data_IF_478123417924
#
_entry.id   IF_478123417924
#
_cell.length_a   1.000
_cell.length_b   1.000
_cell.length_c   1.000
_cell.angle_alpha   90.00
_cell.angle_beta   90.00
_cell.angle_gamma   90.00
#
_symmetry.space_group_name_H-M   'P 1'
#
loop_
_entity.id
_entity.type
_entity.pdbx_description
1 polymer ?
#
# COMPACT_ATOMS: atom_id res chain seq x y z
N UNK A 1 4.68 -16.88 -27.40
CA UNK A 1 2.60 -16.65 -26.98
C UNK A 1 3.21 -14.84 -26.55
N UNK A 2 2.82 -14.04 -27.49
CA UNK A 2 2.65 -12.74 -27.02
C UNK A 2 1.48 -11.94 -27.54
N UNK A 3 0.80 -12.07 -26.39
CA UNK A 3 -0.68 -11.04 -27.13
C UNK A 3 -0.14 -9.53 -27.33
N UNK A 4 -0.50 -9.39 -28.66
CA UNK A 4 -0.59 -8.11 -29.41
C UNK A 4 -1.60 -7.68 -29.30
N UNK A 5 -2.08 -6.45 -28.22
CA UNK A 5 -3.01 -5.67 -27.96
C UNK A 5 -3.14 -4.59 -29.58
N UNK A 6 -3.82 -5.04 -30.15
CA UNK A 6 -4.11 -3.70 -31.47
C UNK A 6 -5.29 -3.12 -31.41
N UNK A 7 -4.74 -1.86 -31.18
CA UNK A 7 -5.60 -0.52 -30.89
C UNK A 7 -6.22 -0.37 -32.20
N UNK A 8 -7.57 -0.47 -32.45
CA UNK A 8 -7.94 -0.07 -34.44
C UNK A 8 -8.69 0.95 -33.70
N UNK A 9 -7.82 1.98 -34.21
CA UNK A 9 -8.59 3.71 -34.97
C UNK A 9 -9.39 3.17 -35.49
N UNK A 10 -11.10 4.01 -35.20
CA UNK A 10 -12.20 4.26 -36.41
C UNK A 10 -11.87 5.69 -36.25
N UNK A 11 -12.64 5.68 -37.95
CA UNK A 11 -12.93 7.51 -37.96
C UNK A 11 -14.37 7.39 -38.57
N UNK A 12 -15.08 8.35 -37.69
CA UNK A 12 -16.55 9.03 -37.96
C UNK A 12 -16.90 10.13 -38.08
N UNK A 13 -16.52 10.97 -38.35
CA UNK A 13 -16.85 12.74 -38.41
C UNK A 13 -15.34 13.28 -37.88
N UNK A 14 -14.18 13.05 -37.79
CA UNK A 14 -13.20 13.62 -37.58
C UNK A 14 -13.19 13.63 -35.75
N UNK A 15 -13.56 13.05 -35.33
CA UNK A 15 -13.32 13.05 -33.95
C UNK A 15 -12.71 11.88 -33.40
N UNK A 16 -11.71 11.82 -32.63
CA UNK A 16 -11.07 10.39 -32.43
C UNK A 16 -11.81 9.98 -31.01
N UNK A 17 -12.60 8.45 -31.38
CA UNK A 17 -13.24 7.54 -30.40
C UNK A 17 -12.17 7.05 -29.74
N UNK A 18 -11.67 7.22 -28.48
CA UNK A 18 -11.35 6.15 -27.55
C UNK A 18 -12.63 5.23 -27.35
N UNK A 19 -12.65 4.01 -27.92
CA UNK A 19 -12.96 2.85 -27.10
C UNK A 19 -13.50 3.00 -25.63
N UNK A 20 -14.17 3.42 -25.09
CA UNK A 20 -14.60 3.81 -23.64
C UNK A 20 -14.91 2.27 -23.23
N UNK A 21 -15.12 1.51 -22.61
CA UNK A 21 -15.58 0.22 -22.14
C UNK A 21 -16.76 1.10 -21.53
N UNK A 22 -17.81 1.67 -21.80
CA UNK A 22 -19.00 1.89 -21.32
C UNK A 22 -19.46 0.76 -20.53
N UNK A 23 -19.56 1.39 -19.04
CA UNK A 23 -19.43 0.33 -18.06
C UNK A 23 -21.38 0.88 -18.29
N UNK A 24 -21.86 -0.25 -18.07
CA UNK A 24 -23.70 -0.45 -17.70
C UNK A 24 -23.95 0.45 -16.64
N UNK A 25 -23.24 1.00 -15.41
CA UNK A 25 -23.52 2.05 -14.46
C UNK A 25 -23.06 3.27 -15.07
N UNK A 26 -22.69 3.52 -15.95
CA UNK A 26 -21.60 4.98 -16.01
C UNK A 26 -22.83 6.17 -15.99
N UNK A 27 -23.94 6.10 -16.38
CA UNK A 27 -24.54 7.04 -16.41
C UNK A 27 -24.90 7.28 -14.91
N UNK A 28 -25.74 6.42 -14.55
CA UNK A 28 -25.93 6.13 -12.66
C UNK A 28 -24.83 6.57 -11.92
N UNK A 29 -23.31 6.62 -12.35
CA UNK A 29 -22.36 6.76 -11.34
C UNK A 29 -22.28 8.29 -11.37
N UNK A 30 -22.31 8.66 -12.99
CA UNK A 30 -22.37 10.15 -13.46
C UNK A 30 -23.54 10.98 -12.90
N UNK A 31 -24.69 10.40 -12.47
CA UNK A 31 -26.06 11.19 -12.12
C UNK A 31 -25.15 11.20 -10.61
N UNK A 32 -24.90 10.04 -9.74
CA UNK A 32 -24.55 10.39 -8.37
C UNK A 32 -23.04 11.04 -8.12
N UNK A 33 -22.16 11.04 -8.58
CA UNK A 33 -21.45 12.03 -8.23
C UNK A 33 -21.65 13.40 -8.78
N UNK A 34 -22.78 14.02 -9.67
CA UNK A 34 -23.14 15.17 -9.87
C UNK A 34 -24.04 15.77 -8.73
N UNK A 35 -24.69 14.97 -8.32
CA UNK A 35 -25.76 15.18 -6.90
C UNK A 35 -24.87 15.07 -5.73
N UNK A 36 -23.88 15.07 -5.82
CA UNK A 36 -22.61 14.94 -4.58
C UNK A 36 -22.15 15.87 -4.62
N UNK A 37 -21.91 16.74 -5.74
CA UNK A 37 -21.14 17.91 -6.11
C UNK A 37 -22.37 19.39 -5.58
N UNK A 38 -23.55 18.58 -6.33
CA UNK A 38 -24.37 20.02 -5.95
C UNK A 38 -25.20 19.93 -4.55
N UNK A 39 -24.51 18.84 -3.90
CA UNK A 39 -25.09 18.83 -2.80
C UNK A 39 -23.92 19.21 -1.29
N UNK A 40 -22.67 19.62 -1.99
CA UNK A 40 -21.73 20.29 -1.54
C UNK A 40 -20.54 19.34 -0.88
N UNK A 41 -20.87 18.01 -1.11
CA UNK A 41 -20.27 17.00 -0.39
C UNK A 41 -18.84 17.07 -0.62
N UNK A 42 -18.21 17.58 -1.90
CA UNK A 42 -16.54 17.69 -2.01
C UNK A 42 -15.97 19.46 -1.44
N UNK A 43 -16.62 20.12 -0.95
CA UNK A 43 -16.27 21.09 -0.43
C UNK A 43 -15.89 20.76 0.80
N UNK A 44 -14.88 21.48 1.37
CA UNK A 44 -14.10 21.58 2.43
C UNK A 44 -13.54 20.13 2.93
N UNK A 45 -13.11 18.99 2.19
CA UNK A 45 -12.73 17.83 2.39
C UNK A 45 -11.25 18.43 3.14
N UNK A 46 -11.31 17.41 4.08
CA UNK A 46 -9.71 16.88 5.13
C UNK A 46 -8.34 17.24 4.22
N UNK A 47 -8.26 18.03 3.74
CA UNK A 47 -6.73 18.29 2.58
C UNK A 47 -6.88 19.07 1.56
N UNK A 48 -8.26 19.46 1.32
CA UNK A 48 -8.45 20.25 0.22
C UNK A 48 -7.45 21.49 0.11
N UNK A 49 -6.95 21.48 -0.97
CA UNK A 49 -5.89 22.71 -1.25
C UNK A 49 -4.54 22.47 -0.45
N UNK A 50 -4.40 21.40 0.24
CA UNK A 50 -3.14 21.16 0.99
C UNK A 50 -2.21 20.50 -0.10
N UNK A 51 -1.18 20.77 0.01
CA UNK A 51 -0.06 19.71 -0.31
C UNK A 51 -0.01 18.34 0.12
N UNK A 52 0.03 17.71 -1.09
CA UNK A 52 -0.12 16.12 -0.74
C UNK A 52 0.90 15.97 0.32
N UNK A 53 1.27 14.98 1.14
CA UNK A 53 2.40 14.95 2.15
C UNK A 53 3.66 14.47 0.93
N UNK A 54 4.58 14.67 1.54
CA UNK A 54 6.11 14.13 1.12
C UNK A 54 5.98 12.77 1.01
N UNK A 55 6.33 12.01 0.26
CA UNK A 55 6.00 10.45 0.58
C UNK A 55 8.09 10.24 -0.10
N UNK A 56 8.82 9.63 0.74
CA UNK A 56 10.22 9.27 0.47
C UNK A 56 10.01 8.37 -0.39
N UNK A 57 9.14 7.10 0.02
CA UNK A 57 8.90 6.11 -0.63
C UNK A 57 7.79 5.55 -0.97
N UNK A 58 7.40 5.47 -2.27
CA UNK A 58 5.98 5.76 -2.47
C UNK A 58 5.25 4.48 -2.66
N UNK A 59 6.14 2.81 -3.03
CA UNK A 59 5.82 1.65 -3.89
C UNK A 59 5.71 1.06 -2.17
N UNK A 60 6.70 1.62 -1.07
CA UNK A 60 6.22 0.92 0.38
C UNK A 60 5.45 1.39 1.00
N UNK A 61 4.45 2.64 1.20
CA UNK A 61 3.56 3.47 1.28
C UNK A 61 2.31 2.60 0.98
N UNK A 62 2.27 2.98 0.02
CA UNK A 62 0.84 2.10 -0.88
C UNK A 62 0.96 0.74 -0.34
N UNK A 63 2.03 0.08 -0.27
CA UNK A 63 1.68 -1.21 0.13
C UNK A 63 1.47 -1.41 1.91
N UNK A 64 1.98 -0.96 2.41
CA UNK A 64 2.04 -0.63 3.97
C UNK A 64 0.38 -0.29 4.46
N UNK A 65 -0.21 0.62 3.42
CA UNK A 65 -1.69 0.94 3.67
C UNK A 65 -2.64 0.30 3.24
N UNK A 66 -2.55 -0.34 2.23
CA UNK A 66 -3.32 -1.52 1.43
C UNK A 66 -3.44 -2.09 2.57
N UNK A 67 -2.12 -2.84 2.93
CA UNK A 67 -2.13 -4.08 4.12
C UNK A 67 -3.02 -3.62 5.61
N UNK A 68 -2.49 -2.52 6.07
CA UNK A 68 -3.53 -1.72 7.36
C UNK A 68 -4.92 -1.91 6.89
N UNK A 69 -5.12 -1.20 5.84
CA UNK A 69 -7.01 -1.20 5.60
C UNK A 69 -7.74 -2.44 5.51
N UNK A 70 -6.83 -3.22 5.39
CA UNK A 70 -7.20 -4.92 4.88
C UNK A 70 -7.44 -5.95 6.77
N UNK A 71 -6.61 -4.79 7.37
CA UNK A 71 -5.79 -5.86 8.85
C UNK A 71 -5.09 -6.76 8.82
N UNK A 72 -4.41 -6.25 7.86
CA UNK A 72 -3.00 -7.60 8.08
C UNK A 72 -1.38 -6.47 7.82
N UNK A 73 -0.95 -7.19 8.72
CA UNK A 73 0.27 -6.83 9.40
C UNK A 73 1.58 -6.65 8.33
N UNK A 74 2.28 -5.65 8.01
CA UNK A 74 3.58 -6.01 7.48
C UNK A 74 4.31 -6.78 7.47
N UNK A 75 4.93 -7.88 6.83
CA UNK A 75 6.52 -8.31 7.24
C UNK A 75 6.97 -7.60 8.60
N UNK A 76 7.54 -7.03 7.86
CA UNK A 76 8.52 -5.71 8.32
C UNK A 76 8.41 -5.58 9.90
N UNK A 77 7.16 -4.89 10.09
CA UNK A 77 6.87 -4.84 11.48
C UNK A 77 6.61 -6.33 12.38
N UNK A 78 5.89 -7.33 11.93
CA UNK A 78 6.10 -8.70 12.82
C UNK A 78 7.30 -8.94 13.06
N UNK A 79 8.53 -8.94 11.76
CA UNK A 79 9.48 -9.50 12.83
C UNK A 79 10.15 -7.77 13.65
N UNK A 80 10.13 -7.00 13.69
CA UNK A 80 10.27 -5.97 14.41
C UNK A 80 9.54 -6.22 15.71
N UNK A 81 8.57 -7.22 16.14
CA UNK A 81 7.87 -7.28 17.44
C UNK A 81 8.56 -8.19 17.58
N UNK A 82 8.92 -9.00 17.08
CA UNK A 82 9.70 -10.28 17.15
C UNK A 82 10.85 -9.91 17.76
N UNK A 83 11.86 -9.23 17.29
CA UNK A 83 13.10 -8.50 17.76
C UNK A 83 12.99 -7.81 19.18
N UNK A 84 11.91 -7.13 19.02
CA UNK A 84 11.60 -6.78 20.40
C UNK A 84 11.25 -7.25 21.82
N UNK A 85 10.60 -8.87 21.36
CA UNK A 85 10.41 -9.57 22.17
C UNK A 85 11.82 -9.83 22.57
N UNK A 86 12.22 -10.74 21.57
CA UNK A 86 13.44 -11.60 22.13
C UNK A 86 14.63 -10.84 23.04
N UNK A 87 14.77 -9.18 22.94
CA UNK A 87 15.98 -8.60 23.62
C UNK A 87 15.29 -8.01 24.27
N UNK A 88 13.80 -8.13 25.13
CA UNK A 88 13.49 -8.38 26.44
C UNK A 88 13.79 -9.55 27.52
N UNK A 89 13.87 -10.57 26.60
CA UNK A 89 14.23 -11.94 26.81
C UNK A 89 15.28 -11.80 27.39
N UNK A 90 16.49 -11.51 26.26
CA UNK A 90 17.61 -11.15 26.64
C UNK A 90 18.41 -10.49 27.94
N UNK A 91 17.56 -9.54 28.16
CA UNK A 91 17.79 -8.41 29.24
C UNK A 91 17.57 -9.33 30.33
N UNK A 92 16.41 -9.86 30.51
CA UNK A 92 15.84 -11.06 31.72
C UNK A 92 16.79 -12.27 32.01
N UNK A 93 17.23 -12.51 30.71
CA UNK A 93 18.42 -13.90 31.07
C UNK A 93 19.49 -13.95 31.90
N UNK A 94 19.40 -14.83 32.72
CA UNK A 94 20.70 -15.02 33.73
C UNK A 94 21.55 -16.32 33.18
N UNK A 95 20.94 -17.18 31.99
CA UNK A 95 21.66 -18.20 31.69
C UNK A 95 22.12 -18.08 30.76
N UNK A 96 23.66 -18.32 30.69
CA UNK A 96 25.05 -18.12 29.94
C UNK A 96 24.72 -18.78 28.25
N UNK A 97 24.07 -19.54 28.05
CA UNK A 97 23.96 -21.21 27.41
C UNK A 97 22.38 -20.28 26.24
N UNK A 98 21.88 -19.67 27.21
CA UNK A 98 20.18 -19.19 26.75
C UNK A 98 20.55 -18.20 26.32
N UNK A 99 21.41 -17.48 26.96
CA UNK A 99 21.73 -15.80 26.44
C UNK A 99 22.35 -16.09 25.36
N UNK A 100 23.27 -16.74 24.66
CA UNK A 100 24.28 -17.36 23.41
C UNK A 100 23.23 -17.57 22.47
N UNK A 101 21.93 -18.15 23.11
CA UNK A 101 20.90 -18.38 21.89
C UNK A 101 19.95 -17.47 21.40
N UNK A 102 19.52 -16.64 22.41
CA UNK A 102 19.02 -15.55 22.23
C UNK A 102 19.79 -14.69 21.29
N UNK A 103 20.81 -13.67 21.55
CA UNK A 103 22.22 -13.16 20.62
C UNK A 103 22.25 -14.08 19.40
N UNK A 104 22.03 -14.91 18.69
CA UNK A 104 22.07 -15.65 17.23
C UNK A 104 20.94 -15.56 16.46
N UNK A 105 19.42 -15.80 17.51
CA UNK A 105 18.61 -15.11 17.01
C UNK A 105 17.93 -14.03 17.09
N UNK A 106 18.33 -13.31 17.52
CA UNK A 106 18.54 -12.10 17.59
C UNK A 106 18.86 -11.56 16.09
N UNK A 107 20.61 -11.89 16.19
CA UNK A 107 21.29 -11.49 14.63
C UNK A 107 20.38 -12.25 13.43
N UNK A 108 19.87 -13.20 13.62
CA UNK A 108 19.33 -13.66 12.26
C UNK A 108 17.75 -12.88 11.98
N UNK A 109 17.38 -12.43 13.28
CA UNK A 109 15.69 -11.80 13.16
C UNK A 109 16.29 -10.11 12.21
N UNK A 110 17.64 -9.66 13.35
CA UNK A 110 18.78 -8.67 12.61
C UNK A 110 18.37 -8.41 10.72
N UNK A 111 19.15 -9.74 10.21
CA UNK A 111 18.88 -10.09 8.67
C UNK A 111 17.82 -9.98 8.44
N UNK A 112 16.79 -10.82 9.07
CA UNK A 112 15.53 -10.62 8.25
C UNK A 112 14.98 -9.27 8.17
N UNK A 113 15.04 -8.57 8.94
CA UNK A 113 14.08 -7.13 9.14
C UNK A 113 14.35 -6.08 8.39
N UNK A 114 16.35 -6.57 7.79
CA UNK A 114 16.83 -5.51 6.33
C UNK A 114 16.73 -6.12 5.55
N UNK A 115 15.97 -7.33 5.33
CA UNK A 115 15.66 -8.05 3.73
C UNK A 115 14.07 -7.62 3.82
N UNK A 116 13.50 -7.76 4.81
CA UNK A 116 11.85 -7.02 4.77
C UNK A 116 11.60 -5.79 4.30
N UNK A 117 12.49 -4.95 5.13
CA UNK A 117 12.44 -3.19 4.53
C UNK A 117 12.94 -2.77 2.98
N UNK A 118 13.81 -4.29 2.22
CA UNK A 118 13.95 -3.61 0.93
C UNK A 118 12.97 -4.12 -0.10
N UNK A 119 12.08 -4.88 0.87
CA UNK A 119 11.26 -5.01 -0.52
C UNK A 119 9.95 -4.44 -0.99
#
# INVERSE_FOLDING_TARGET
>A
MTQRFTWRLFRHDGLWHFGAMDHPLIDLINARIARADADGMFDNLPGAGKPLPRIDDPDTTVLNRILKDNGAVPEAVAVAHELSRLRAELLECSDRTERRRLIAEIAVMDTRLEIAKKR
#
